data_IF_165759008865
#
_entry.id   IF_165759008865
#
_cell.length_a   1.000
_cell.length_b   1.000
_cell.length_c   1.000
_cell.angle_alpha   90.00
_cell.angle_beta   90.00
_cell.angle_gamma   90.00
#
_symmetry.space_group_name_H-M   'P 1'
#
loop_
_entity.id
_entity.type
_entity.pdbx_description
1 polymer ?
#
# COMPACT_ATOMS: atom_id res chain seq x y z
N UNK A 1 -7.77 16.04 19.37
CA UNK A 1 -8.19 16.81 18.01
C UNK A 1 -8.98 17.25 17.38
N UNK A 2 -10.27 16.55 17.98
CA UNK A 2 -11.67 17.10 17.29
C UNK A 2 -12.01 18.27 18.34
N UNK A 3 -11.80 18.10 20.14
CA UNK A 3 -12.08 19.00 20.99
C UNK A 3 -10.97 20.31 20.88
N UNK A 4 -9.67 20.20 20.41
CA UNK A 4 -8.74 20.93 19.92
C UNK A 4 -8.51 21.81 18.62
N UNK A 5 -9.65 21.49 17.57
CA UNK A 5 -10.17 22.06 16.37
C UNK A 5 -11.46 22.42 16.27
N UNK A 6 -12.47 22.32 17.58
CA UNK A 6 -13.65 23.12 17.62
C UNK A 6 -14.63 22.15 16.50
N UNK A 7 -14.41 20.92 16.64
CA UNK A 7 -15.40 20.07 15.57
C UNK A 7 -15.97 18.80 16.36
N UNK A 8 -16.02 19.14 17.86
CA UNK A 8 -16.19 18.30 18.59
C UNK A 8 -17.89 17.84 19.01
N UNK A 9 -18.23 16.61 18.22
CA UNK A 9 -19.52 15.97 18.24
C UNK A 9 -20.16 16.57 16.49
N UNK A 10 -19.41 16.45 15.14
CA UNK A 10 -19.72 16.71 13.93
C UNK A 10 -19.41 15.68 13.19
N UNK A 11 -20.25 14.81 13.45
CA UNK A 11 -19.79 13.12 12.68
C UNK A 11 -19.68 13.20 11.00
N UNK A 12 -20.40 14.49 10.41
CA UNK A 12 -19.80 14.89 9.03
C UNK A 12 -18.49 15.58 8.97
N UNK A 13 -17.92 16.22 10.16
CA UNK A 13 -16.59 16.58 9.73
C UNK A 13 -15.40 15.84 9.94
N UNK A 14 -15.87 14.77 11.36
CA UNK A 14 -14.74 13.58 11.31
C UNK A 14 -14.55 12.59 9.87
N UNK A 15 -15.61 12.48 9.61
CA UNK A 15 -16.08 11.65 8.36
C UNK A 15 -15.09 12.62 6.93
N UNK A 16 -15.64 13.89 7.01
CA UNK A 16 -14.74 14.35 5.52
C UNK A 16 -13.29 14.92 5.99
N UNK A 17 -12.60 14.65 6.82
CA UNK A 17 -11.10 14.36 7.00
C UNK A 17 -10.35 13.29 6.58
N UNK A 18 -10.89 12.45 6.85
CA UNK A 18 -10.89 10.56 6.45
C UNK A 18 -11.00 10.99 4.98
N UNK A 19 -12.44 11.36 4.26
CA UNK A 19 -12.82 11.53 2.82
C UNK A 19 -11.88 12.10 2.04
N UNK A 20 -11.42 13.25 2.47
CA UNK A 20 -10.42 14.14 1.67
C UNK A 20 -9.26 13.57 2.45
N UNK A 21 -8.08 12.46 2.59
CA UNK A 21 -7.14 12.19 2.44
C UNK A 21 -7.78 11.00 1.35
N UNK A 22 -8.79 9.86 1.21
CA UNK A 22 -8.79 9.11 0.37
C UNK A 22 -8.94 9.58 -1.01
N UNK A 23 -9.86 11.13 -1.15
CA UNK A 23 -9.85 12.01 -2.32
C UNK A 23 -8.55 12.41 -2.84
N UNK A 24 -7.64 12.82 -1.79
CA UNK A 24 -5.97 12.94 -2.18
C UNK A 24 -5.50 11.75 -2.73
N UNK A 25 -5.49 10.51 -1.81
CA UNK A 25 -5.04 9.38 -2.82
C UNK A 25 -5.71 8.74 -3.78
N UNK A 26 -6.89 9.05 -4.25
CA UNK A 26 -7.60 8.89 -5.28
C UNK A 26 -6.80 9.84 -6.57
N UNK A 27 -6.58 11.38 -6.12
CA UNK A 27 -6.05 11.97 -7.43
C UNK A 27 -5.03 11.76 -7.21
N UNK A 28 -3.92 11.12 -6.55
CA UNK A 28 -2.16 11.17 -6.88
C UNK A 28 -2.21 9.86 -7.33
N UNK A 29 -2.77 8.78 -7.15
CA UNK A 29 -2.72 7.64 -7.62
C UNK A 29 -3.03 7.92 -9.75
N UNK A 30 -3.97 8.59 -9.72
CA UNK A 30 -4.61 8.37 -11.12
C UNK A 30 -3.26 9.60 -11.83
N UNK A 31 -2.38 10.12 -11.00
CA UNK A 31 -0.91 10.94 -11.87
C UNK A 31 0.18 10.07 -11.41
N UNK A 32 -0.20 9.42 -10.74
CA UNK A 32 1.27 8.22 -10.38
C UNK A 32 1.68 7.57 -11.62
N UNK A 33 1.50 6.94 -12.56
CA UNK A 33 1.64 6.34 -13.80
C UNK A 33 2.34 7.51 -14.91
N UNK A 34 1.36 8.73 -14.94
CA UNK A 34 2.31 9.62 -15.63
C UNK A 34 3.56 10.11 -14.81
N UNK A 35 3.68 10.30 -13.95
CA UNK A 35 4.79 10.77 -13.21
C UNK A 35 6.04 9.95 -13.34
N UNK A 36 5.43 8.88 -12.61
CA UNK A 36 6.54 7.59 -13.22
C UNK A 36 6.88 6.95 -14.71
N UNK A 37 6.53 7.15 -15.55
CA UNK A 37 7.09 7.15 -16.43
C UNK A 37 7.28 8.43 -17.39
N UNK A 38 7.02 9.83 -17.08
CA UNK A 38 7.86 11.17 -16.97
C UNK A 38 9.17 11.25 -16.54
N UNK A 39 9.13 11.46 -15.45
CA UNK A 39 10.21 11.71 -14.37
C UNK A 39 10.93 10.79 -13.94
N UNK A 40 10.83 9.48 -14.17
CA UNK A 40 12.29 8.36 -13.56
C UNK A 40 11.60 7.95 -12.13
N UNK A 41 11.54 6.48 -11.72
CA UNK A 41 11.13 6.20 -10.48
C UNK A 41 11.51 6.50 -9.74
N UNK A 42 12.82 6.55 -9.37
CA UNK A 42 13.68 7.06 -8.13
C UNK A 42 13.22 8.55 -8.13
N UNK A 43 13.19 9.61 -9.04
CA UNK A 43 12.41 11.09 -8.99
C UNK A 43 11.24 10.74 -8.72
N UNK A 44 10.11 10.07 -9.25
CA UNK A 44 8.87 9.76 -8.74
C UNK A 44 8.65 9.22 -7.31
N UNK A 45 9.32 8.74 -6.26
CA UNK A 45 9.88 8.17 -5.08
C UNK A 45 9.60 10.00 -4.16
N UNK A 46 10.83 10.69 -5.12
CA UNK A 46 11.48 11.95 -4.30
C UNK A 46 9.63 13.15 -4.43
N UNK A 47 9.35 13.26 -5.01
CA UNK A 47 7.86 13.82 -6.20
C UNK A 47 6.78 13.56 -4.73
N UNK A 48 6.68 12.44 -4.36
CA UNK A 48 5.69 11.63 -3.73
C UNK A 48 6.08 12.11 -2.14
N UNK A 49 6.70 12.29 -1.48
CA UNK A 49 7.19 12.05 -0.42
C UNK A 49 7.43 13.81 -0.16
N UNK A 50 7.49 14.79 -0.89
CA UNK A 50 7.43 16.08 -1.00
C UNK A 50 5.99 16.95 -0.34
N UNK A 51 4.68 15.87 -0.98
CA UNK A 51 3.26 16.36 -0.24
C UNK A 51 2.84 15.60 0.76
N UNK A 52 3.45 14.22 0.76
CA UNK A 52 3.52 13.97 2.58
C UNK A 52 4.70 14.72 3.47
N UNK A 53 5.72 15.34 3.50
CA UNK A 53 6.04 16.14 4.11
C UNK A 53 5.18 17.47 4.10
N UNK A 54 5.01 17.94 3.46
CA UNK A 54 4.03 19.31 3.38
C UNK A 54 2.82 18.93 4.03
N UNK A 55 1.96 18.01 3.37
CA UNK A 55 0.76 17.45 4.43
C UNK A 55 1.04 17.28 5.42
N UNK A 56 2.01 16.30 6.31
CA UNK A 56 1.76 16.37 7.58
C UNK A 56 2.66 17.00 8.52
N UNK A 57 3.10 18.10 7.97
CA UNK A 57 3.58 19.59 8.84
C UNK A 57 2.56 20.62 8.63
N UNK A 58 2.04 20.56 7.68
CA UNK A 58 0.88 21.49 7.75
C UNK A 58 -0.19 20.56 8.82
N UNK A 59 -0.53 19.53 8.79
CA UNK A 59 -1.79 18.74 9.92
C UNK A 59 -0.75 18.79 11.44
N UNK A 60 0.57 19.33 10.91
CA UNK A 60 0.71 19.18 12.47
C UNK A 60 0.63 20.81 13.05
N UNK A 61 0.68 21.07 12.30
CA UNK A 61 0.56 22.56 12.63
C UNK A 61 -0.96 23.42 12.28
N UNK A 62 -1.90 22.73 12.11
CA UNK A 62 -3.14 23.30 12.08
C UNK A 62 -3.86 23.62 13.39
N UNK A 63 -4.66 25.10 12.97
CA UNK A 63 -5.40 25.78 13.90
C UNK A 63 -6.60 25.76 14.07
N UNK A 64 -7.21 25.43 12.36
CA UNK A 64 -8.51 25.47 11.66
C UNK A 64 -8.80 24.34 11.00
N UNK A 65 -10.02 23.78 10.74
CA UNK A 65 -10.27 22.47 10.26
C UNK A 65 -9.33 22.52 8.29
N UNK A 66 -10.33 23.72 7.67
CA UNK A 66 -9.54 24.17 6.70
C UNK A 66 -7.51 23.38 6.48
N UNK A 67 -7.16 24.20 7.55
CA UNK A 67 -5.98 23.55 7.22
C UNK A 67 -5.33 22.18 7.54
N UNK A 68 -6.12 21.36 8.40
CA UNK A 68 -6.10 20.11 8.60
C UNK A 68 -6.56 19.13 7.25
N UNK A 69 -7.59 19.90 6.67
CA UNK A 69 -8.03 19.31 5.25
C UNK A 69 -7.13 19.61 4.17
N UNK A 70 -6.82 20.45 4.18
CA UNK A 70 -5.30 20.33 3.11
C UNK A 70 -4.38 19.80 3.30
N UNK A 71 -4.23 19.65 4.92
CA UNK A 71 -3.21 18.80 5.25
C UNK A 71 -3.47 17.43 4.88
N UNK A 72 -4.69 17.07 4.96
CA UNK A 72 -4.67 15.54 4.61
C UNK A 72 -4.71 15.59 2.96
N UNK A 73 -5.30 16.48 2.17
CA UNK A 73 -5.44 16.24 0.99
C UNK A 73 -4.01 15.91 0.47
N UNK A 74 -2.72 16.94 0.93
CA UNK A 74 -1.36 16.58 0.21
C UNK A 74 -1.13 15.27 0.63
N UNK A 75 -0.78 15.24 2.45
CA UNK A 75 -0.73 13.30 2.81
C UNK A 75 -1.45 12.50 1.94
N UNK A 76 -2.51 12.62 1.28
CA UNK A 76 -3.63 11.66 0.28
C UNK A 76 -2.83 11.47 -1.10
N UNK A 77 -2.47 12.47 -1.23
CA UNK A 77 -1.83 12.32 -2.99
C UNK A 77 -0.59 11.67 -3.07
N UNK A 78 0.61 12.29 -1.36
CA UNK A 78 1.58 10.99 -1.12
C UNK A 78 1.17 10.11 -1.48
N UNK A 79 0.23 9.41 -0.52
CA UNK A 79 -0.31 7.78 -0.44
C UNK A 79 -0.82 7.41 -1.77
N UNK A 80 -0.85 7.93 -2.51
CA UNK A 80 -1.56 7.92 -3.59
C UNK A 80 -0.61 7.37 -4.58
N UNK A 81 0.44 7.94 -4.48
CA UNK A 81 1.84 7.80 -5.82
C UNK A 81 2.55 7.01 -5.12
N UNK A 82 2.88 6.48 -3.86
CA UNK A 82 4.02 5.91 -3.53
C UNK A 82 3.64 4.40 -3.50
N UNK A 83 2.59 3.75 -3.04
CA UNK A 83 2.60 2.44 -3.76
C UNK A 83 2.62 1.58 -5.17
N UNK A 84 2.12 2.34 -5.88
CA UNK A 84 2.27 2.36 -7.52
C UNK A 84 3.58 2.54 -7.82
N UNK A 85 4.19 3.32 -7.95
CA UNK A 85 5.75 3.77 -7.76
C UNK A 85 6.50 2.66 -7.33
N UNK A 86 6.33 2.06 -5.93
CA UNK A 86 6.78 0.98 -5.12
C UNK A 86 7.04 -0.41 -5.78
N UNK A 87 5.92 -0.93 -6.39
CA UNK A 87 5.87 -1.73 -6.98
C UNK A 87 6.32 -1.99 -8.45
N UNK A 88 6.03 -0.71 -9.20
CA UNK A 88 6.83 -0.57 -10.08
C UNK A 88 8.60 -0.90 -10.03
N UNK A 89 8.50 0.04 -9.69
CA UNK A 89 10.27 -0.20 -9.02
C UNK A 89 10.87 -1.33 -8.26
N UNK A 90 10.12 -2.30 -7.83
CA UNK A 90 10.33 -3.61 -7.46
C UNK A 90 10.35 -4.59 -7.94
N UNK A 91 9.41 -4.28 -9.24
CA UNK A 91 9.30 -5.31 -10.54
C UNK A 91 10.41 -5.07 -11.46
N UNK A 92 10.65 -3.88 -11.61
CA UNK A 92 12.21 -3.24 -12.52
C UNK A 92 13.30 -3.29 -12.38
N UNK A 93 13.65 -3.61 -10.89
CA UNK A 93 14.74 -3.44 -10.34
C UNK A 93 15.06 -5.02 -9.89
N UNK A 94 14.55 -5.81 -9.46
CA UNK A 94 14.33 -7.31 -8.72
C UNK A 94 14.51 -8.21 -9.60
N UNK A 95 15.65 -9.33 -9.89
CA UNK A 95 15.64 -10.49 -11.04
C UNK A 95 14.35 -11.27 -10.20
N UNK A 96 13.85 -11.95 -11.73
CA UNK A 96 12.35 -12.79 -11.64
C UNK A 96 12.53 -13.90 -10.05
N UNK A 97 13.87 -14.40 -10.04
CA UNK A 97 13.58 -15.57 -9.36
C UNK A 97 13.48 -14.92 -7.78
N UNK A 98 13.71 -13.77 -7.45
CA UNK A 98 13.31 -13.16 -5.85
C UNK A 98 12.27 -11.82 -6.05
N UNK A 99 11.77 -12.18 -7.27
CA UNK A 99 10.56 -10.67 -7.13
C UNK A 99 9.52 -10.32 -6.08
N UNK A 100 8.90 -11.99 -6.10
CA UNK A 100 7.72 -11.97 -4.91
C UNK A 100 8.59 -11.56 -3.51
N UNK A 101 9.51 -12.21 -3.17
CA UNK A 101 10.26 -11.76 -1.64
C UNK A 101 10.61 -10.57 -1.83
N UNK A 102 11.28 -9.60 -2.84
CA UNK A 102 11.76 -8.58 -2.39
C UNK A 102 10.06 -7.47 -2.35
N UNK A 103 8.81 -7.67 -3.41
CA UNK A 103 7.85 -7.22 -3.09
C UNK A 103 6.95 -7.78 -1.84
N UNK A 104 7.13 -8.96 -1.09
CA UNK A 104 6.71 -9.10 0.27
C UNK A 104 7.57 -8.04 1.40
N UNK A 105 8.74 -7.91 0.78
CA UNK A 105 9.19 -6.73 1.68
C UNK A 105 8.72 -5.14 1.96
N UNK A 106 8.21 -5.00 0.97
CA UNK A 106 7.23 -3.58 0.59
C UNK A 106 6.05 -3.69 1.75
N UNK A 107 5.38 -4.55 1.67
CA UNK A 107 4.32 -5.10 2.44
C UNK A 107 4.83 -5.08 4.20
N UNK A 108 5.84 -6.04 4.30
CA UNK A 108 6.24 -5.66 5.81
C UNK A 108 6.50 -4.69 6.19
N UNK A 109 7.34 -3.58 5.55
CA UNK A 109 7.51 -2.60 6.03
C UNK A 109 6.23 -1.79 5.82
N UNK A 110 5.20 -1.78 4.80
CA UNK A 110 3.84 -1.66 5.44
C UNK A 110 2.93 -1.82 6.61
N UNK A 111 3.08 -3.01 7.18
CA UNK A 111 2.99 -3.77 8.61
C UNK A 111 4.11 -2.75 9.50
N UNK A 112 4.78 -3.08 9.45
CA UNK A 112 6.12 -2.09 10.76
C UNK A 112 5.71 -0.78 10.71
N UNK A 113 5.32 -0.11 9.40
CA UNK A 113 4.80 1.03 9.89
C UNK A 113 3.66 1.49 10.39
N UNK A 114 2.65 0.85 10.23
CA UNK A 114 1.66 0.32 10.77
C UNK A 114 1.95 0.13 12.49
N UNK A 115 2.34 -0.76 12.59
CA UNK A 115 2.59 -1.27 13.91
C UNK A 115 3.41 0.18 14.52
N UNK A 116 4.04 0.70 13.93
CA UNK A 116 4.87 2.13 14.82
C UNK A 116 3.96 3.06 15.02
N UNK A 117 3.15 3.46 14.08
CA UNK A 117 1.89 4.58 14.44
C UNK A 117 1.16 4.12 15.35
N UNK A 118 0.81 3.07 15.52
CA UNK A 118 -0.12 2.26 16.70
C UNK A 118 0.58 2.57 18.68
N UNK A 119 1.89 2.27 17.85
CA UNK A 119 2.71 2.77 19.34
C UNK A 119 2.97 4.36 19.91
N UNK A 120 3.45 4.86 18.15
CA UNK A 120 3.08 6.61 19.06
C UNK A 120 2.58 7.23 19.28
N UNK A 121 1.17 6.62 18.46
CA UNK A 121 -0.14 6.98 18.82
C UNK A 121 -0.91 6.60 19.98
N UNK A 122 -0.42 5.27 21.10
CA UNK A 122 -0.54 5.21 22.38
C UNK A 122 -0.39 6.86 23.29
N UNK A 123 0.50 7.35 23.52
CA UNK A 123 0.72 8.68 24.40
C UNK A 123 -0.15 9.52 24.14
N UNK A 124 -1.19 9.86 22.89
CA UNK A 124 -1.58 10.38 22.65
C UNK A 124 -3.65 10.41 23.06
N UNK A 125 -3.64 9.39 23.30
CA UNK A 125 -5.05 9.18 24.89
C UNK A 125 -4.64 9.98 26.03
N UNK A 126 -3.23 10.26 26.64
CA UNK A 126 -3.37 10.69 27.75
C UNK A 126 -2.82 11.84 27.94
N UNK A 127 -1.87 12.63 26.48
CA UNK A 127 -1.45 13.93 26.39
C UNK A 127 -1.89 14.75 25.46
N UNK A 128 -2.59 16.01 25.81
CA UNK A 128 -3.46 16.91 24.82
C UNK A 128 -2.55 17.43 24.55
N UNK A 129 -2.65 17.77 23.12
CA UNK A 129 -1.80 17.95 21.71
C UNK A 129 -0.65 17.41 21.44
N UNK A 130 -0.94 15.73 22.19
CA UNK A 130 0.56 15.01 21.62
C UNK A 130 0.20 14.18 20.06
N UNK A 131 -1.34 14.17 19.33
CA UNK A 131 -1.71 14.20 18.33
C UNK A 131 -0.64 14.80 17.53
N UNK A 132 -0.54 16.01 17.58
CA UNK A 132 0.52 16.60 16.48
C UNK A 132 2.04 16.36 16.49
N UNK A 133 2.65 15.17 18.15
CA UNK A 133 3.78 14.91 17.72
C UNK A 133 3.61 13.71 16.85
N UNK A 134 2.10 12.63 16.77
CA UNK A 134 2.39 12.13 16.00
C UNK A 134 2.38 12.34 13.97
N UNK A 135 1.85 12.62 14.08
CA UNK A 135 2.36 13.91 12.82
C UNK A 135 3.57 14.44 12.38
N UNK A 136 3.82 15.25 13.46
CA UNK A 136 5.95 15.50 13.51
C UNK A 136 6.63 14.12 13.13
N UNK A 137 6.07 12.90 13.55
CA UNK A 137 6.90 11.51 13.43
C UNK A 137 6.88 11.45 11.55
N UNK A 138 5.54 11.11 11.27
CA UNK A 138 5.28 10.87 10.05
C UNK A 138 6.55 11.96 8.95
N UNK A 139 6.66 12.77 9.13
CA UNK A 139 7.01 13.44 8.63
C UNK A 139 8.85 12.78 8.31
N UNK A 140 9.62 12.17 9.85
CA UNK A 140 10.73 11.52 9.54
C UNK A 140 10.60 10.50 8.55
N UNK A 141 9.97 9.56 7.82
CA UNK A 141 10.08 7.93 7.32
C UNK A 141 9.98 8.90 5.85
N UNK A 142 9.29 10.24 5.90
CA UNK A 142 8.79 10.41 4.38
C UNK A 142 10.56 11.54 4.00
N UNK A 143 11.10 11.98 5.14
CA UNK A 143 12.23 12.97 5.11
C UNK A 143 13.54 11.46 4.30
N UNK A 144 13.60 10.18 5.60
CA UNK A 144 14.25 9.42 5.19
C UNK A 144 14.18 8.68 3.56
N UNK A 145 12.70 8.63 3.34
CA UNK A 145 12.53 8.20 1.75
C UNK A 145 13.44 8.77 0.77
N UNK A 146 12.73 10.06 0.92
CA UNK A 146 13.99 11.31 -0.17
C UNK A 146 15.45 10.96 -0.02
N UNK A 147 16.00 11.39 1.10
CA UNK A 147 17.28 10.56 0.92
C UNK A 147 18.08 9.69 0.59
N UNK A 148 17.42 8.47 1.13
CA UNK A 148 17.64 7.30 0.99
C UNK A 148 17.71 7.13 -0.81
N UNK A 149 16.56 7.70 -1.37
CA UNK A 149 16.12 7.38 -2.91
C UNK A 149 17.59 8.33 -3.51
N UNK A 150 17.93 9.20 -2.81
CA UNK A 150 19.20 10.12 -3.95
C UNK A 150 20.39 9.02 -3.47
N UNK A 151 20.79 7.96 -2.83
CA UNK A 151 21.30 7.19 -3.13
C UNK A 151 20.82 5.66 -3.93
N UNK A 152 19.65 5.62 -4.35
CA UNK A 152 18.79 4.14 -5.05
C UNK A 152 19.56 4.45 -6.27
N UNK A 153 19.55 3.22 -6.96
CA UNK A 153 19.46 3.54 -8.35
C UNK A 153 18.78 3.33 -9.20
N UNK A 154 18.62 4.53 -10.44
CA UNK A 154 17.51 4.68 -11.12
C UNK A 154 17.23 2.77 -11.96
N UNK A 155 15.41 3.25 -12.59
CA UNK A 155 14.79 1.87 -13.24
C UNK A 155 16.10 1.58 -14.09
N UNK A 156 17.18 0.74 -14.69
CA UNK A 156 16.87 0.36 -15.40
C UNK A 156 16.22 0.51 -17.19
N UNK A 157 14.84 -0.66 -16.67
CA UNK A 157 13.50 -0.17 -18.15
C UNK A 157 13.47 0.80 -18.14
N UNK A 158 13.62 1.78 -17.45
CA UNK A 158 12.66 3.44 -17.86
C UNK A 158 14.55 3.89 -18.42
N UNK A 159 15.35 3.92 -18.39
CA UNK A 159 16.56 4.41 -18.90
C UNK A 159 16.60 3.91 -20.04
N UNK A 160 16.54 2.59 -20.43
CA UNK A 160 16.90 2.47 -21.99
C UNK A 160 15.24 2.60 -22.79
N UNK A 161 14.43 3.11 -21.69
CA UNK A 161 13.04 3.23 -22.82
C UNK A 161 13.47 4.54 -22.51
N UNK A 162 14.96 5.63 -21.88
CA UNK A 162 14.46 6.71 -22.32
C UNK A 162 16.00 7.28 -23.43
N UNK A 163 16.31 5.75 -24.31
CA UNK A 163 17.62 6.27 -24.84
C UNK A 163 18.98 6.12 -24.16
N UNK A 164 18.89 6.07 -22.93
CA UNK A 164 19.95 6.18 -22.22
C UNK A 164 20.62 4.68 -21.84
N UNK A 165 21.05 4.42 -22.87
CA UNK A 165 21.68 2.81 -23.23
C UNK A 165 22.76 2.61 -22.27
N UNK A 166 24.11 3.09 -22.32
CA UNK A 166 24.78 3.17 -21.41
C UNK A 166 24.64 3.24 -19.84
N UNK A 167 24.04 4.19 -19.63
CA UNK A 167 23.65 4.48 -18.01
C UNK A 167 22.85 3.29 -17.76
N UNK A 168 21.42 2.34 -18.03
CA UNK A 168 21.20 1.72 -18.31
C UNK A 168 22.28 0.07 -18.20
N UNK A 169 22.85 0.07 -19.01
CA UNK A 169 24.35 -0.95 -18.50
C UNK A 169 25.18 -1.09 -17.33
N UNK A 170 25.23 0.61 -16.83
CA UNK A 170 25.51 0.42 -15.76
C UNK A 170 25.17 0.41 -14.37
N UNK A 171 23.53 0.72 -14.40
CA UNK A 171 23.00 0.09 -13.08
C UNK A 171 22.89 -1.34 -13.54
N UNK A 172 22.66 -1.85 -14.32
CA UNK A 172 22.83 -3.73 -14.63
C UNK A 172 23.83 -3.75 -14.13
N UNK A 173 24.70 -3.07 -13.91
CA UNK A 173 26.57 -4.01 -13.54
C UNK A 173 26.30 -3.81 -11.67
N UNK A 174 25.96 -2.37 -11.42
CA UNK A 174 25.83 -2.66 -9.87
C UNK A 174 24.44 -3.70 -9.79
N UNK A 175 23.50 -4.07 -10.24
CA UNK A 175 22.48 -4.90 -9.66
C UNK A 175 22.57 -5.87 -10.11
N UNK A 176 23.15 -6.86 -10.81
CA UNK A 176 22.94 -8.37 -11.20
C UNK A 176 24.82 -8.38 -11.28
N UNK A 177 26.19 -7.34 -11.73
CA UNK A 177 26.61 -7.80 -11.63
C UNK A 177 27.55 -7.99 -13.52
N UNK A 178 28.80 -7.77 -13.62
CA UNK A 178 29.11 -7.84 -14.75
C UNK A 178 29.05 -9.18 -15.55
N UNK A 179 28.32 -10.24 -15.21
CA UNK A 179 28.53 -11.76 -16.88
C UNK A 179 27.27 -11.82 -16.90
N UNK A 180 25.97 -11.07 -16.54
CA UNK A 180 24.79 -10.99 -16.67
C UNK A 180 24.11 -9.94 -17.35
N UNK A 181 24.98 -8.61 -17.49
CA UNK A 181 24.28 -7.45 -17.97
C UNK A 181 24.55 -7.32 -19.35
N UNK A 182 24.81 -8.41 -20.04
CA UNK A 182 24.69 -8.72 -21.67
C UNK A 182 23.77 -9.20 -21.83
N UNK A 183 23.09 -10.44 -21.26
CA UNK A 183 22.02 -11.00 -21.60
C UNK A 183 20.49 -9.98 -21.07
N UNK A 184 20.57 -9.25 -19.66
CA UNK A 184 19.82 -8.90 -19.51
C UNK A 184 19.68 -7.59 -20.11
N UNK A 185 20.25 -7.19 -21.12
CA UNK A 185 20.31 -5.89 -22.00
C UNK A 185 20.09 -6.31 -23.64
N UNK A 186 20.55 -7.53 -23.76
CA UNK A 186 19.69 -8.11 -24.98
C UNK A 186 18.32 -8.96 -24.56
N UNK A 187 18.03 -9.06 -23.49
CA UNK A 187 16.49 -9.45 -23.47
C UNK A 187 15.61 -8.30 -23.59
N UNK A 188 16.31 -7.25 -22.68
CA UNK A 188 15.74 -5.55 -22.67
C UNK A 188 15.52 -5.19 -24.53
N UNK A 189 16.36 -5.34 -24.97
CA UNK A 189 16.32 -4.82 -26.39
C UNK A 189 15.11 -5.30 -27.26
N UNK A 190 15.22 -7.02 -27.14
CA UNK A 190 13.99 -7.80 -27.57
C UNK A 190 12.99 -7.33 -27.23
N UNK A 191 12.43 -7.36 -26.07
CA UNK A 191 11.28 -6.70 -25.47
C UNK A 191 11.11 -5.42 -26.12
N UNK A 192 12.04 -4.62 -26.48
CA UNK A 192 11.54 -2.94 -26.99
C UNK A 192 11.85 -3.15 -28.11
N UNK A 193 11.87 -3.99 -28.99
CA UNK A 193 12.17 -3.99 -30.22
C UNK A 193 10.43 -4.18 -30.95
N UNK A 194 9.50 -4.51 -30.01
CA UNK A 194 8.19 -5.15 -29.93
C UNK A 194 7.28 -3.59 -29.80
N UNK A 195 8.65 -2.89 -29.35
CA UNK A 195 7.56 -1.47 -28.21
C UNK A 195 7.51 -0.46 -28.96
N UNK A 196 8.07 0.21 -30.11
CA UNK A 196 8.87 1.45 -30.83
C UNK A 196 8.16 2.70 -30.77
N UNK A 197 6.29 2.02 -31.23
CA UNK A 197 5.87 3.13 -32.38
C UNK A 197 4.72 3.90 -31.83
N UNK A 198 4.23 3.87 -30.32
CA UNK A 198 2.98 4.66 -29.89
C UNK A 198 3.28 4.99 -28.42
N UNK A 199 2.62 5.86 -27.92
CA UNK A 199 2.54 6.81 -26.98
C UNK A 199 1.44 6.35 -26.21
N UNK A 200 0.94 5.04 -25.66
CA UNK A 200 -0.30 4.24 -25.32
C UNK A 200 -1.17 5.26 -24.52
N UNK A 201 -2.47 5.59 -25.71
CA UNK A 201 -3.35 6.55 -24.89
C UNK A 201 -4.46 5.73 -23.51
N UNK A 202 -4.91 6.73 -22.87
CA UNK A 202 -5.56 6.51 -21.68
C UNK A 202 -7.03 5.67 -21.87
N UNK A 203 -7.40 5.88 -23.13
CA UNK A 203 -8.38 4.85 -24.04
C UNK A 203 -8.00 3.66 -24.51
N UNK A 204 -7.23 3.67 -24.97
CA UNK A 204 -6.57 2.12 -25.78
C UNK A 204 -6.52 1.37 -23.87
N UNK A 205 -6.35 1.41 -23.06
CA UNK A 205 -6.35 0.86 -21.61
C UNK A 205 -7.62 0.17 -21.49
N UNK A 206 -8.94 1.24 -21.64
CA UNK A 206 -10.10 0.85 -21.39
C UNK A 206 -10.81 -0.09 -22.87
N UNK A 207 -10.72 0.32 -23.90
CA UNK A 207 -11.17 -0.53 -24.94
C UNK A 207 -9.76 -1.11 -26.06
N UNK A 208 -8.94 -1.61 -25.63
CA UNK A 208 -7.98 -2.36 -26.36
C UNK A 208 -8.06 -3.61 -25.84
N UNK A 209 -7.06 -4.77 -26.31
CA UNK A 209 -6.95 -6.38 -25.88
C UNK A 209 -6.41 -6.38 -24.37
N UNK A 210 -5.86 -5.01 -23.58
CA UNK A 210 -5.32 -5.16 -22.46
C UNK A 210 -6.06 -5.45 -21.36
N UNK A 211 -8.09 -4.52 -21.61
CA UNK A 211 -8.89 -4.75 -21.01
C UNK A 211 -9.45 -5.74 -19.73
N UNK A 212 -8.80 -6.67 -20.69
CA UNK A 212 -8.99 -8.31 -19.53
C UNK A 212 -8.30 -8.03 -18.61
N UNK A 213 -7.57 -7.75 -18.51
CA UNK A 213 -5.79 -7.35 -17.72
C UNK A 213 -6.02 -6.32 -16.40
N UNK A 214 -6.53 -5.35 -16.94
CA UNK A 214 -6.91 -3.88 -16.01
C UNK A 214 -8.46 -3.92 -15.46
N UNK A 215 -9.13 -4.63 -15.68
CA UNK A 215 -10.76 -4.95 -15.17
C UNK A 215 -9.97 -6.75 -14.05
N UNK A 216 -8.98 -6.94 -14.09
CA UNK A 216 -9.09 -7.97 -13.11
C UNK A 216 -7.89 -7.51 -12.09
N UNK A 217 -6.97 -7.25 -12.47
CA UNK A 217 -6.50 -5.82 -11.24
C UNK A 217 -7.42 -4.89 -10.61
N UNK A 218 -8.24 -4.33 -11.09
CA UNK A 218 -9.18 -3.58 -10.49
C UNK A 218 -10.07 -4.40 -9.76
N UNK A 219 -10.69 -5.54 -10.24
CA UNK A 219 -11.19 -6.08 -9.60
C UNK A 219 -10.56 -6.77 -8.21
N UNK A 220 -8.99 -7.24 -8.20
CA UNK A 220 -8.55 -7.87 -7.53
C UNK A 220 -8.54 -6.86 -6.22
N UNK A 221 -8.32 -5.50 -6.52
CA UNK A 221 -7.39 -4.81 -5.32
C UNK A 221 -9.29 -4.16 -4.97
N UNK A 222 -10.49 -4.20 -5.53
CA UNK A 222 -11.63 -3.88 -4.95
C UNK A 222 -12.09 -4.99 -3.90
N UNK A 223 -11.89 -6.02 -4.74
CA UNK A 223 -12.62 -7.35 -3.90
C UNK A 223 -10.80 -7.35 -2.33
N UNK A 224 -9.79 -6.84 -2.21
CA UNK A 224 -9.21 -6.41 -1.24
C UNK A 224 -9.55 -5.44 -0.24
N UNK A 225 -10.06 -4.18 -0.67
CA UNK A 225 -11.01 -3.14 0.22
C UNK A 225 -12.37 -3.58 0.55
N UNK A 226 -13.17 -4.52 -0.45
CA UNK A 226 -14.88 -4.92 0.18
C UNK A 226 -14.27 -6.05 1.39
N UNK A 227 -12.99 -6.76 1.12
CA UNK A 227 -12.79 -7.99 2.58
C UNK A 227 -12.91 -7.15 4.05
N UNK A 228 -13.11 -6.00 4.02
CA UNK A 228 -13.28 -5.10 5.10
C UNK A 228 -12.01 -4.84 6.31
N UNK A 229 -11.09 -5.14 5.71
CA UNK A 229 -9.58 -4.80 6.16
C UNK A 229 -9.74 -3.83 7.09
N UNK A 230 -10.02 -2.47 6.54
CA UNK A 230 -9.79 -1.13 7.01
C UNK A 230 -10.81 -1.12 7.80
N UNK A 231 -12.12 -1.72 7.79
CA UNK A 231 -12.93 -1.26 9.29
C UNK A 231 -12.36 -2.62 10.38
N UNK A 232 -12.00 -3.68 10.12
CA UNK A 232 -11.22 -4.81 10.88
C UNK A 232 -9.99 -3.74 11.73
N UNK A 233 -9.50 -3.43 11.04
CA UNK A 233 -8.03 -2.29 11.82
C UNK A 233 -8.84 -1.38 12.63
N UNK A 234 -9.83 -0.58 12.00
CA UNK A 234 -10.80 0.68 13.36
C UNK A 234 -11.42 -0.03 14.10
N UNK A 235 -11.87 -1.06 14.00
CA UNK A 235 -13.08 -1.53 14.66
C UNK A 235 -12.30 -2.39 16.00
N UNK A 236 -10.69 -2.53 15.41
CA UNK A 236 -10.03 -3.62 16.29
C UNK A 236 -10.39 -3.55 17.92
N UNK A 237 -9.38 -2.34 18.18
CA UNK A 237 -9.30 -1.49 19.68
C UNK A 237 -10.98 -1.60 20.49
N UNK A 238 -12.13 -1.47 19.91
CA UNK A 238 -13.44 -1.58 20.30
C UNK A 238 -14.14 -2.90 20.27
N UNK A 239 -13.34 -3.93 19.20
CA UNK A 239 -13.97 -5.34 19.67
C UNK A 239 -12.94 -6.22 21.02
N UNK A 240 -12.03 -5.47 20.87
CA UNK A 240 -11.12 -5.87 21.99
C UNK A 240 -11.59 -5.59 23.60
N UNK A 241 -12.20 -4.19 23.45
CA UNK A 241 -12.62 -3.55 24.60
C UNK A 241 -13.79 -3.83 24.94
N UNK A 242 -14.90 -4.68 23.92
CA UNK A 242 -15.67 -5.35 24.70
C UNK A 242 -15.67 -6.60 25.09
N UNK A 243 -14.37 -7.57 25.01
CA UNK A 243 -13.60 -8.45 25.50
C UNK A 243 -12.98 -8.10 26.68
N UNK A 244 -13.06 -7.17 27.21
CA UNK A 244 -12.30 -7.10 28.53
C UNK A 244 -10.90 -6.99 28.50
N UNK A 245 -10.43 -6.68 27.45
CA UNK A 245 -8.92 -6.71 26.88
C UNK A 245 -8.52 -5.16 27.01
N UNK A 246 -7.32 -4.87 27.37
CA UNK A 246 -7.15 -3.29 27.30
C UNK A 246 -7.09 -2.98 25.72
N UNK A 247 -7.69 -1.83 25.00
CA UNK A 247 -7.32 -1.66 23.77
C UNK A 247 -5.70 -1.58 23.36
N UNK A 248 -4.79 -1.06 23.91
CA UNK A 248 -3.40 -1.39 23.86
C UNK A 248 -2.91 -2.40 23.48
N UNK A 249 -3.28 -3.70 24.32
CA UNK A 249 -2.90 -5.11 23.82
C UNK A 249 -3.70 -5.28 22.64
N UNK A 250 -4.66 -4.84 22.42
CA UNK A 250 -5.02 -5.41 21.02
C UNK A 250 -4.63 -4.68 19.89
N UNK A 251 -4.27 -3.70 20.12
CA UNK A 251 -3.51 -2.86 18.78
C UNK A 251 -2.03 -3.61 18.81
N UNK A 252 -1.78 -3.76 19.68
CA UNK A 252 -0.56 -5.09 19.96
C UNK A 252 -0.58 -6.53 19.10
N UNK A 253 -1.43 -7.01 19.79
CA UNK A 253 -1.66 -8.24 19.08
C UNK A 253 -2.08 -8.54 17.53
N UNK A 254 -2.95 -7.17 16.73
CA UNK A 254 -3.70 -7.13 15.59
C UNK A 254 -2.25 -7.26 15.22
N UNK A 255 -0.48 -6.15 15.32
CA UNK A 255 0.37 -6.02 14.59
C UNK A 255 0.80 -6.77 14.61
N UNK A 256 1.05 -7.72 15.44
CA UNK A 256 1.80 -9.01 15.61
C UNK A 256 1.31 -9.87 14.72
N UNK A 257 -0.17 -10.48 14.44
CA UNK A 257 -0.83 -11.07 13.43
C UNK A 257 -0.45 -10.60 12.45
N UNK A 258 -0.76 -9.64 11.91
CA UNK A 258 -0.04 -8.67 10.73
C UNK A 258 0.83 -8.87 10.18
N UNK A 259 1.60 -9.23 11.00
CA UNK A 259 3.63 -8.75 10.83
C UNK A 259 3.79 -10.37 10.45
N UNK A 260 3.62 -11.84 11.52
CA UNK A 260 3.15 -13.11 11.15
C UNK A 260 2.82 -13.25 9.83
N UNK A 261 2.02 -12.75 9.29
CA UNK A 261 1.27 -13.49 8.23
C UNK A 261 2.14 -12.87 7.09
N UNK A 262 2.29 -11.25 7.17
CA UNK A 262 3.48 -10.92 6.18
C UNK A 262 4.75 -11.20 6.32
N UNK A 263 5.43 -12.27 6.94
CA UNK A 263 6.57 -12.68 7.36
C UNK A 263 6.64 -14.04 6.73
N UNK A 264 5.22 -14.79 6.63
CA UNK A 264 4.48 -16.06 6.13
C UNK A 264 4.71 -16.08 4.73
N UNK A 265 3.75 -15.08 4.34
CA UNK A 265 4.00 -14.63 2.93
C UNK A 265 5.30 -14.33 2.03
N UNK A 266 6.17 -13.48 2.59
CA UNK A 266 7.55 -13.02 2.59
C UNK A 266 7.98 -15.02 1.89
N UNK A 267 7.85 -15.56 3.29
CA UNK A 267 8.98 -17.27 2.50
C UNK A 267 7.70 -17.77 1.60
N UNK A 268 6.83 -17.59 1.96
CA UNK A 268 5.91 -18.76 0.74
C UNK A 268 5.17 -17.97 -0.34
N UNK A 269 5.81 -17.06 -0.80
CA UNK A 269 5.33 -16.17 -2.01
C UNK A 269 5.87 -16.83 -3.29
N UNK A 270 7.73 -17.01 -3.18
CA UNK A 270 7.93 -18.31 -4.51
C UNK A 270 8.19 -19.59 -4.33
N UNK A 271 7.57 -19.99 -3.24
CA UNK A 271 7.68 -21.60 -3.15
C UNK A 271 5.93 -21.95 -3.59
N UNK A 272 5.03 -21.26 -2.91
CA UNK A 272 3.97 -21.85 -3.49
C UNK A 272 2.84 -21.45 -4.56
N UNK A 273 3.42 -20.23 -4.84
CA UNK A 273 2.98 -18.95 -6.08
C UNK A 273 1.56 -18.50 -5.75
N UNK A 274 1.46 -17.43 -6.47
CA UNK A 274 0.63 -16.13 -6.27
C UNK A 274 -0.62 -16.38 -6.59
N UNK A 275 -1.16 -17.44 -7.24
CA UNK A 275 -2.57 -18.19 -7.39
C UNK A 275 -3.05 -18.42 -6.07
N UNK A 276 -2.02 -19.27 -5.44
CA UNK A 276 -2.45 -20.61 -4.77
C UNK A 276 -2.54 -19.93 -3.10
N UNK A 277 -1.50 -19.11 -2.74
CA UNK A 277 -1.68 -17.81 -1.81
C UNK A 277 -3.15 -16.80 -1.67
N UNK A 278 -2.96 -16.46 -2.96
CA UNK A 278 -4.34 -15.51 -2.74
C UNK A 278 -5.67 -16.25 -2.59
N UNK A 279 -5.81 -17.49 -3.14
CA UNK A 279 -7.46 -18.20 -3.10
C UNK A 279 -7.09 -18.68 -1.36
N UNK A 280 -5.86 -19.00 -0.90
CA UNK A 280 -6.34 -19.75 0.74
C UNK A 280 -5.88 -18.57 1.24
N UNK A 281 -5.96 -17.30 1.44
CA UNK A 281 -6.09 -15.74 1.95
C UNK A 281 -7.80 -15.89 1.85
N UNK A 282 -8.12 -15.77 0.78
CA UNK A 282 -9.94 -15.29 0.72
C UNK A 282 -10.72 -16.64 1.27
N UNK A 283 -10.19 -17.72 1.28
CA UNK A 283 -10.87 -19.14 2.00
C UNK A 283 -10.95 -18.92 3.44
N UNK A 284 -9.21 -18.52 4.13
CA UNK A 284 -9.04 -18.03 4.95
C UNK A 284 -9.87 -17.19 5.79
N UNK A 285 -9.97 -16.06 5.20
CA UNK A 285 -10.93 -14.62 5.73
C UNK A 285 -12.23 -14.93 5.75
N UNK A 286 -12.94 -15.90 4.95
CA UNK A 286 -14.32 -16.51 4.87
C UNK A 286 -14.29 -16.86 6.20
N UNK A 287 -13.59 -18.08 6.36
CA UNK A 287 -13.27 -18.95 7.71
C UNK A 287 -13.50 -17.95 8.65
N UNK A 288 -12.63 -17.14 8.65
CA UNK A 288 -12.52 -15.83 10.12
C UNK A 288 -14.16 -15.01 10.05
N UNK A 289 -14.05 -14.62 9.16
CA UNK A 289 -16.19 -13.70 8.83
C UNK A 289 -16.70 -14.94 9.74
N UNK A 290 -16.99 -16.20 8.75
CA UNK A 290 -18.10 -17.19 9.69
C UNK A 290 -17.97 -17.08 11.41
N UNK A 291 -16.60 -17.12 11.47
CA UNK A 291 -16.31 -17.90 12.91
C UNK A 291 -16.78 -15.88 13.68
N UNK A 292 -16.53 -15.17 13.29
CA UNK A 292 -17.09 -13.57 13.77
C UNK A 292 -18.45 -13.88 13.66
N UNK A 293 -19.33 -13.91 12.61
CA UNK A 293 -20.74 -14.29 12.67
C UNK A 293 -21.15 -14.75 13.71
N UNK A 294 -20.75 -16.19 13.54
CA UNK A 294 -21.45 -17.02 14.73
C UNK A 294 -20.84 -16.62 16.37
N UNK A 295 -20.01 -16.07 16.51
CA UNK A 295 -19.88 -14.90 18.60
C UNK A 295 -20.07 -13.78 18.15
N UNK A 296 -20.85 -13.04 17.14
CA UNK A 296 -22.08 -12.02 16.66
C UNK A 296 -23.59 -12.36 17.40
N UNK A 297 -23.97 -14.00 17.48
CA UNK A 297 -24.89 -14.31 16.77
C UNK A 297 -25.03 -15.07 18.08
N UNK A 298 -26.72 -14.91 19.13
CA UNK A 298 -27.14 -15.28 19.93
C UNK A 298 -27.05 -17.03 20.25
N UNK A 299 -26.36 -17.97 19.30
CA UNK A 299 -25.78 -19.13 19.47
C UNK A 299 -24.81 -19.06 20.53
N UNK A 300 -24.24 -18.41 20.76
CA UNK A 300 -22.97 -18.56 21.92
C UNK A 300 -23.26 -18.00 23.29
N UNK A 301 -23.18 -18.02 24.45
CA UNK A 301 -23.49 -17.34 25.39
C UNK A 301 -22.17 -17.29 26.77
N UNK A 302 -21.59 -16.14 27.39
CA UNK A 302 -20.72 -16.48 28.18
C UNK A 302 -19.38 -16.01 27.90
N UNK A 303 -18.58 -16.54 28.43
CA UNK A 303 -16.88 -16.04 27.84
C UNK A 303 -16.16 -16.70 26.78
N UNK A 304 -16.69 -17.44 25.95
CA UNK A 304 -17.04 -18.23 24.91
C UNK A 304 -16.98 -17.16 23.85
N UNK A 305 -17.94 -16.13 23.43
CA UNK A 305 -17.88 -15.51 22.77
C UNK A 305 -16.61 -14.46 22.41
N UNK A 306 -16.25 -14.10 23.45
CA UNK A 306 -15.20 -13.19 23.18
C UNK A 306 -13.89 -13.73 22.76
N UNK A 307 -13.30 -15.20 23.28
CA UNK A 307 -12.63 -15.48 22.89
C UNK A 307 -12.71 -16.23 21.12
N UNK A 308 -13.90 -16.20 20.62
CA UNK A 308 -14.05 -16.44 19.56
C UNK A 308 -14.16 -15.34 18.67
N UNK A 309 -15.00 -13.74 18.89
CA UNK A 309 -14.49 -12.83 18.72
C UNK A 309 -13.17 -12.37 17.73
N UNK A 310 -12.12 -12.54 19.38
CA UNK A 310 -10.58 -11.95 19.15
C UNK A 310 -9.88 -12.94 18.34
N UNK A 311 -10.07 -14.57 18.22
CA UNK A 311 -9.36 -15.68 17.49
C UNK A 311 -9.81 -15.35 16.41
N UNK A 312 -11.23 -14.82 15.81
CA UNK A 312 -11.91 -14.72 14.27
C UNK A 312 -11.23 -13.68 13.94
N UNK A 313 -10.88 -12.27 14.76
CA UNK A 313 -10.28 -10.77 14.30
C UNK A 313 -8.68 -11.54 13.81
N UNK A 314 -7.86 -11.92 14.80
CA UNK A 314 -6.81 -12.30 14.89
C UNK A 314 -6.75 -13.16 13.59
N UNK A 315 -7.15 -14.43 13.43
CA UNK A 315 -7.30 -14.71 12.15
C UNK A 315 -7.74 -14.18 10.67
N UNK A 316 -8.68 -13.30 10.69
CA UNK A 316 -9.03 -12.37 9.80
C UNK A 316 -7.69 -12.08 9.02
N UNK A 317 -6.97 -11.46 10.32
CA UNK A 317 -5.81 -10.12 10.30
C UNK A 317 -4.42 -10.76 9.12
N UNK A 318 -4.55 -11.88 10.34
CA UNK A 318 -3.35 -12.54 9.92
C UNK A 318 -3.89 -13.76 8.47
N UNK A 319 -4.78 -14.28 8.11
CA UNK A 319 -5.22 -14.71 6.58
C UNK A 319 -5.30 -13.27 5.45
N UNK A 320 -5.62 -12.32 5.97
CA UNK A 320 -5.20 -11.69 4.65
C UNK A 320 -3.99 -11.28 4.85
N UNK A 321 -3.25 -10.91 5.54
CA UNK A 321 -1.65 -10.52 5.31
C UNK A 321 -0.77 -11.78 5.04
N UNK A 322 -1.48 -12.93 4.87
CA UNK A 322 -0.61 -13.90 4.32
C UNK A 322 -0.55 -13.83 2.56
N UNK A 323 -1.49 -13.22 2.19
CA UNK A 323 -1.55 -13.10 0.65
C UNK A 323 -2.67 -11.34 0.08
N UNK A 324 -3.67 -11.83 0.64
CA UNK A 324 -4.68 -10.34 0.09
C UNK A 324 -3.63 -9.26 0.58
N UNK A 325 -2.57 -8.87 0.99
CA UNK A 325 -2.03 -8.09 1.55
C UNK A 325 -0.60 -7.55 0.11
N UNK A 326 0.04 -8.69 0.20
CA UNK A 326 1.27 -8.73 -1.19
C UNK A 326 1.14 -9.14 -2.02
N UNK A 327 -0.27 -9.99 -2.27
CA UNK A 327 -0.21 -10.54 -4.28
C UNK A 327 -0.81 -9.20 -5.07
N UNK A 328 -1.82 -8.65 -4.66
CA UNK A 328 -2.05 -8.25 -5.61
C UNK A 328 -1.04 -6.71 -6.43
N UNK A 329 -0.52 -6.36 -5.29
CA UNK A 329 0.68 -5.24 -6.09
C UNK A 329 1.41 -5.57 -6.87
N UNK A 330 2.23 -6.74 -6.32
CA UNK A 330 3.48 -7.60 -7.21
C UNK A 330 2.09 -8.14 -8.39
N UNK A 331 1.25 -9.10 -8.67
CA UNK A 331 0.39 -9.87 -9.46
C UNK A 331 0.10 -8.81 -10.73
N UNK A 332 -0.01 -7.74 -10.70
CA UNK A 332 -0.57 -6.53 -11.18
C UNK A 332 0.49 -6.07 -11.72
N UNK A 333 2.12 -5.66 -11.24
CA UNK A 333 3.12 -5.57 -11.94
C UNK A 333 3.59 -6.29 -13.12
N UNK A 334 2.96 -7.83 -12.11
CA UNK A 334 3.63 -8.97 -13.46
C UNK A 334 2.96 -9.10 -14.31
N UNK A 335 1.77 -9.12 -14.21
CA UNK A 335 0.86 -8.94 -15.48
C UNK A 335 0.80 -8.60 -16.62
N UNK A 336 1.25 -6.70 -16.08
CA UNK A 336 1.16 -5.90 -17.18
C UNK A 336 2.22 -5.74 -18.29
N UNK A 337 2.12 -6.14 -19.49
CA UNK A 337 2.90 -5.30 -20.68
C UNK A 337 4.17 -4.18 -20.17
N UNK A 338 5.24 -3.98 -20.35
CA UNK A 338 5.96 -2.69 -20.37
C UNK A 338 5.38 -1.34 -20.84
N UNK A 339 4.80 -1.34 -21.57
CA UNK A 339 4.23 -0.50 -22.28
C UNK A 339 2.79 0.79 -21.29
N UNK A 340 2.25 -0.22 -20.65
CA UNK A 340 1.27 0.05 -20.20
C UNK A 340 0.77 -0.24 -18.57
N UNK A 341 1.83 -0.87 -17.97
CA UNK A 341 2.31 -1.18 -16.38
C UNK A 341 1.96 0.46 -15.70
N UNK A 342 2.56 0.91 -15.66
CA UNK A 342 2.31 2.16 -15.04
C UNK A 342 1.02 2.68 -14.69
N UNK A 343 0.70 3.03 -16.18
CA UNK A 343 -0.83 3.82 -16.26
C UNK A 343 -1.84 2.83 -16.05
N UNK A 344 -1.27 1.14 -15.69
CA UNK A 344 -3.19 0.22 -15.57
C UNK A 344 -2.64 0.71 -14.09
N UNK A 345 -1.73 0.01 -13.67
CA UNK A 345 -1.31 0.51 -11.85
C UNK A 345 -2.02 1.52 -11.11
N UNK A 346 -2.07 2.65 -11.92
CA UNK A 346 -2.37 3.96 -11.67
C UNK A 346 -4.01 3.89 -11.26
N UNK A 347 -4.95 3.05 -12.57
CA UNK A 347 -5.95 2.93 -12.34
C UNK A 347 -6.50 1.56 -11.56
N UNK A 348 -5.72 1.05 -11.58
CA UNK A 348 -6.16 0.26 -10.25
C UNK A 348 -6.06 0.23 -8.99
N UNK A 349 -5.15 1.08 -8.53
CA UNK A 349 -5.15 2.21 -7.15
C UNK A 349 -6.08 3.02 -7.20
N UNK A 350 -6.49 3.81 -8.13
CA UNK A 350 -7.47 4.43 -8.41
C UNK A 350 -9.12 3.83 -7.77
N UNK A 351 -9.22 2.57 -8.16
CA UNK A 351 -10.05 1.83 -7.40
C UNK A 351 -9.92 1.78 -6.39
N UNK A 352 -8.98 1.03 -5.99
CA UNK A 352 -8.62 0.58 -4.67
C UNK A 352 -8.92 1.92 -3.68
N UNK A 353 -8.72 2.86 -3.62
CA UNK A 353 -8.81 4.09 -2.94
C UNK A 353 -10.62 4.57 -3.26
N UNK A 354 -11.17 4.79 -4.10
CA UNK A 354 -12.42 4.86 -4.57
C UNK A 354 -13.29 3.51 -3.51
N UNK A 355 -12.83 2.06 -3.55
CA UNK A 355 -13.50 0.87 -3.13
C UNK A 355 -13.00 1.33 -1.45
N UNK A 356 -12.32 1.79 -0.59
CA UNK A 356 -12.21 2.51 0.77
C UNK A 356 -12.24 3.49 1.07
N UNK A 357 -13.70 4.35 0.29
CA UNK A 357 -14.59 5.46 0.70
C UNK A 357 -16.04 5.17 1.23
#
# INVERSE_FOLDING_TARGET
>A
MSHDLGFHGDTMAEGLVVSTCLGGAFVGSLFSGSIADGVGRRRAFQLCALPLIIGSSMSATAKNLWGMLLGRLFVGTGMGIGPPVAALYVAEVSPAYVRGTYGSCSQLATCLGLMGALFIGFPAKQIEGWWRMCFWASVAPAALLTVFMEFSVESPHWLFKRGRGADAEAEFEKLLGGPYVKGAMAELSKSQRGDEADTVKLSELFYGHHRKVVFMGSSLFALQQLSGINAVFYFSSTVFKSAGVPSESANICVGIANLLGSLFALVSMDKLGRKALLIASFSGMAVAMTIQATSASSLVSGSSVIYLSVGGMLLFVLTFAMGAGPVPGLLLSEMFPSRVRAKAMSICMAVHWVTSF
#
